data_IF_667968987646
#
_entry.id   IF_667968987646
#
_cell.length_a   1.000
_cell.length_b   1.000
_cell.length_c   1.000
_cell.angle_alpha   90.00
_cell.angle_beta   90.00
_cell.angle_gamma   90.00
#
_symmetry.space_group_name_H-M   'P 1'
#
loop_
_entity.id
_entity.type
_entity.pdbx_description
1 polymer ?
#
# COMPACT_ATOMS: atom_id res chain seq x y z
N UNK A 1 -3.48 -36.59 -16.57
CA UNK A 1 -4.36 -37.47 -16.85
C UNK A 1 -5.54 -36.58 -16.71
N UNK A 2 -6.43 -36.98 -17.66
CA UNK A 2 -7.93 -35.88 -17.68
C UNK A 2 -8.70 -36.97 -16.42
N UNK A 3 -9.95 -35.76 -15.88
CA UNK A 3 -11.02 -36.58 -15.56
C UNK A 3 -12.16 -35.20 -15.77
N UNK A 4 -12.88 -35.81 -16.81
CA UNK A 4 -14.07 -35.58 -17.44
C UNK A 4 -14.81 -35.32 -16.22
N UNK A 5 -15.92 -35.02 -15.95
CA UNK A 5 -17.45 -34.49 -14.67
C UNK A 5 -18.38 -33.73 -15.53
N UNK A 6 -19.39 -34.17 -16.71
CA UNK A 6 -20.18 -33.91 -16.62
C UNK A 6 -21.56 -34.53 -16.00
N UNK A 7 -22.06 -33.19 -15.59
CA UNK A 7 -23.96 -33.25 -15.18
C UNK A 7 -24.32 -34.26 -14.15
N UNK A 8 -24.66 -33.61 -12.90
CA UNK A 8 -26.41 -33.41 -12.88
C UNK A 8 -26.89 -32.75 -12.33
N UNK A 9 -27.98 -31.75 -13.20
CA UNK A 9 -28.98 -30.37 -12.64
C UNK A 9 -30.53 -31.16 -11.86
N UNK A 10 -30.44 -31.44 -10.56
CA UNK A 10 -31.76 -31.39 -10.16
C UNK A 10 -32.59 -30.33 -9.58
N UNK A 11 -33.69 -29.39 -9.97
CA UNK A 11 -33.97 -28.50 -9.86
C UNK A 11 -35.16 -28.98 -7.99
N UNK A 12 -34.94 -27.48 -7.16
CA UNK A 12 -35.75 -28.16 -5.57
C UNK A 12 -37.63 -28.21 -6.26
N UNK A 13 -37.77 -29.16 -5.21
CA UNK A 13 -39.35 -29.87 -4.59
C UNK A 13 -39.65 -28.52 -3.80
N UNK A 14 -41.16 -27.82 -4.02
CA UNK A 14 -41.87 -26.75 -3.87
C UNK A 14 -43.45 -27.46 -2.54
N UNK A 15 -43.66 -26.97 -2.18
CA UNK A 15 -44.92 -27.40 -0.98
C UNK A 15 -44.37 -27.46 0.51
N UNK A 16 -45.08 -26.20 1.55
CA UNK A 16 -46.40 -25.64 1.93
C UNK A 16 -45.99 -25.20 3.56
N UNK A 17 -46.47 -24.41 3.76
CA UNK A 17 -48.02 -23.52 3.95
C UNK A 17 -48.13 -22.42 4.59
N UNK A 18 -48.41 -21.27 4.41
CA UNK A 18 -48.95 -19.56 5.20
C UNK A 18 -48.98 -20.17 6.54
N UNK A 19 -48.58 -18.88 7.40
CA UNK A 19 -49.73 -18.13 8.76
C UNK A 19 -49.44 -16.84 9.11
N UNK A 20 -50.55 -15.84 8.61
CA UNK A 20 -51.30 -15.19 9.27
C UNK A 20 -50.60 -13.79 9.97
N UNK A 21 -50.94 -12.69 9.39
CA UNK A 21 -50.96 -11.12 10.25
C UNK A 21 -51.25 -11.08 11.29
N UNK A 22 -51.64 -9.45 11.77
CA UNK A 22 -51.26 -8.28 11.29
C UNK A 22 -50.54 -7.42 12.08
N UNK A 23 -51.23 -6.10 11.64
CA UNK A 23 -51.27 -4.43 12.66
C UNK A 23 -50.05 -3.94 12.33
N UNK A 24 -49.75 -2.33 12.75
CA UNK A 24 -50.62 -1.25 11.51
C UNK A 24 -50.03 0.00 11.45
N UNK A 25 -50.72 0.91 11.04
CA UNK A 25 -50.52 2.71 10.59
C UNK A 25 -49.56 3.43 11.45
N UNK A 26 -49.66 4.60 11.59
CA UNK A 26 -49.64 5.22 9.95
C UNK A 26 -48.61 6.61 9.75
N UNK A 27 -48.32 7.25 8.56
CA UNK A 27 -47.86 8.30 8.01
C UNK A 27 -46.88 9.67 8.49
N UNK A 28 -46.67 10.44 7.90
CA UNK A 28 -47.52 11.58 7.50
C UNK A 28 -47.12 11.86 6.10
N UNK A 29 -47.92 12.21 5.39
CA UNK A 29 -47.92 13.51 4.58
C UNK A 29 -47.81 15.08 4.98
N UNK A 30 -47.13 15.67 3.85
CA UNK A 30 -46.99 16.39 3.06
C UNK A 30 -46.31 17.57 3.01
N UNK A 31 -46.58 18.30 1.41
CA UNK A 31 -45.78 19.19 0.80
C UNK A 31 -45.41 20.46 0.75
N UNK A 32 -44.44 21.09 0.18
CA UNK A 32 -44.68 21.72 -1.09
C UNK A 32 -43.15 21.79 -2.05
N UNK A 33 -43.67 21.47 -3.11
CA UNK A 33 -43.77 21.90 -4.04
C UNK A 33 -42.40 23.27 -4.28
N UNK A 34 -41.45 23.03 -5.08
CA UNK A 34 -40.42 23.97 -6.09
C UNK A 34 -40.30 23.66 -7.10
N UNK A 35 -40.08 24.20 -7.84
CA UNK A 35 -39.86 24.33 -9.98
C UNK A 35 -38.20 24.92 -9.67
N UNK A 36 -37.72 23.70 -10.32
CA UNK A 36 -36.67 24.82 -11.40
C UNK A 36 -35.96 23.23 -12.38
N UNK A 37 -36.52 23.25 -13.38
CA UNK A 37 -36.64 22.50 -14.79
C UNK A 37 -34.83 23.43 -14.74
N UNK A 38 -34.26 22.72 -15.45
CA UNK A 38 -32.70 23.06 -15.99
C UNK A 38 -32.01 22.02 -16.59
N UNK A 39 -32.40 21.34 -18.17
CA UNK A 39 -31.76 20.63 -18.52
C UNK A 39 -30.22 20.84 -18.70
N UNK A 40 -29.23 19.91 -18.73
CA UNK A 40 -27.83 20.10 -18.93
C UNK A 40 -27.60 19.48 -20.39
N UNK A 41 -27.14 20.34 -21.67
CA UNK A 41 -27.27 19.89 -22.65
C UNK A 41 -25.95 18.91 -23.16
N UNK A 42 -26.24 18.10 -23.82
CA UNK A 42 -25.87 17.15 -24.54
C UNK A 42 -24.45 17.41 -25.24
N UNK A 43 -22.82 17.29 -25.13
CA UNK A 43 -22.35 17.78 -26.20
C UNK A 43 -22.26 16.56 -27.32
N UNK A 44 -22.74 16.88 -27.81
CA UNK A 44 -22.61 16.00 -29.63
C UNK A 44 -21.50 16.52 -30.58
N UNK A 45 -20.59 16.18 -30.61
CA UNK A 45 -18.92 16.16 -31.76
C UNK A 45 -19.88 16.15 -33.04
N UNK A 46 -19.90 17.08 -33.51
CA UNK A 46 -20.28 17.06 -35.05
C UNK A 46 -19.49 16.37 -36.55
N UNK A 47 -19.98 15.63 -36.81
CA UNK A 47 -19.36 14.79 -37.91
C UNK A 47 -18.56 16.06 -38.99
N UNK A 48 -17.32 15.52 -39.35
CA UNK A 48 -16.74 16.33 -40.25
C UNK A 48 -17.07 16.14 -41.98
N UNK A 49 -17.59 16.85 -42.93
CA UNK A 49 -18.53 16.98 -44.27
C UNK A 49 -16.89 16.24 -45.58
N UNK A 50 -17.50 15.92 -46.12
CA UNK A 50 -16.55 15.19 -47.12
C UNK A 50 -16.47 16.62 -48.43
N UNK A 51 -15.56 16.35 -48.94
CA UNK A 51 -14.93 17.05 -50.25
C UNK A 51 -15.15 16.93 -51.29
N UNK A 52 -15.83 17.96 -52.36
CA UNK A 52 -16.22 17.76 -53.51
C UNK A 52 -14.81 17.58 -54.37
N UNK A 53 -15.43 17.22 -55.94
CA UNK A 53 -14.40 16.98 -57.00
C UNK A 53 -13.35 18.00 -57.53
N UNK A 54 -12.44 18.03 -57.97
CA UNK A 54 -11.57 19.10 -58.75
C UNK A 54 -11.65 19.21 -60.39
N UNK A 55 -12.35 20.33 -60.90
CA UNK A 55 -12.55 20.51 -61.61
C UNK A 55 -11.21 21.62 -62.76
N UNK A 56 -11.34 21.49 -63.89
CA UNK A 56 -10.44 21.51 -65.37
C UNK A 56 -10.10 22.93 -65.26
N UNK A 57 -8.79 23.21 -65.95
CA UNK A 57 -8.45 24.01 -66.98
C UNK A 57 -7.76 25.00 -66.16
N UNK A 58 -6.85 25.86 -67.10
CA UNK A 58 -6.34 25.92 -68.20
C UNK A 58 -4.58 26.47 -68.04
N UNK A 59 -3.98 26.52 -69.31
CA UNK A 59 -2.98 27.37 -69.79
C UNK A 59 -1.48 26.95 -69.89
N UNK A 60 -0.93 26.99 -70.58
CA UNK A 60 -0.98 26.80 -72.02
C UNK A 60 0.92 27.25 -72.69
N UNK A 61 0.58 26.30 -74.14
CA UNK A 61 1.10 26.36 -75.06
C UNK A 61 2.84 27.40 -75.34
N UNK A 62 4.05 26.90 -75.57
CA UNK A 62 5.03 27.16 -76.57
C UNK A 62 6.50 27.00 -76.22
N UNK A 63 6.75 25.99 -77.12
CA UNK A 63 7.91 26.23 -77.91
C UNK A 63 8.12 25.58 -79.42
N UNK A 64 8.26 26.20 -80.52
CA UNK A 64 7.82 25.09 -82.26
C UNK A 64 8.98 25.34 -82.83
N UNK A 65 10.26 24.39 -82.99
CA UNK A 65 11.26 24.83 -84.23
C UNK A 65 11.15 23.80 -85.00
N UNK A 66 10.79 24.18 -86.38
CA UNK A 66 10.75 23.96 -87.19
C UNK A 66 12.35 22.70 -88.55
N UNK A 67 12.14 21.81 -89.15
CA UNK A 67 13.13 21.64 -90.12
C UNK A 67 13.11 21.90 -91.10
N UNK A 68 14.43 21.72 -91.89
CA UNK A 68 14.55 21.50 -93.69
C UNK A 68 15.86 20.68 -93.60
N UNK A 69 16.01 19.58 -94.26
CA UNK A 69 15.53 19.32 -95.89
C UNK A 69 16.80 19.41 -96.94
N UNK A 70 16.79 17.97 -98.00
CA UNK A 70 17.69 17.18 -98.33
C UNK A 70 18.75 17.30 -99.48
N UNK A 71 19.43 16.76 -99.46
CA UNK A 71 19.76 15.84 -101.19
C UNK A 71 21.19 15.49 -101.25
N UNK A 72 21.13 14.11 -101.00
CA UNK A 72 21.27 13.17 -103.07
C UNK A 72 22.70 13.51 -103.02
N UNK A 73 23.78 12.33 -103.64
CA UNK A 73 23.50 11.06 -103.70
C UNK A 73 24.96 11.24 -104.33
N UNK A 74 26.01 10.15 -105.45
CA UNK A 74 25.86 8.79 -104.87
C UNK A 74 27.19 8.20 -105.33
N UNK A 75 27.69 6.71 -105.03
CA UNK A 75 29.09 5.47 -105.40
C UNK A 75 29.92 5.07 -104.84
N UNK A 76 30.31 3.78 -104.56
CA UNK A 76 30.23 2.91 -105.20
C UNK A 76 30.78 2.08 -104.08
N UNK A 77 30.13 0.90 -104.37
CA UNK A 77 31.11 -0.73 -104.09
C UNK A 77 31.20 -1.57 -102.63
N UNK A 78 30.94 -1.93 -102.02
CA UNK A 78 30.85 -3.75 -103.16
C UNK A 78 30.34 -4.73 -101.97
N UNK A 79 29.49 -5.52 -102.89
CA UNK A 79 29.17 -6.77 -102.37
C UNK A 79 29.08 -7.50 -101.29
N UNK A 80 27.55 -8.63 -101.48
CA UNK A 80 27.29 -9.77 -100.94
C UNK A 80 26.23 -9.54 -100.07
N UNK A 81 24.98 -9.64 -100.27
CA UNK A 81 23.96 -10.89 -99.75
C UNK A 81 24.18 -11.95 -98.72
N UNK A 82 23.00 -11.35 -97.89
CA UNK A 82 22.16 -12.20 -97.22
C UNK A 82 20.61 -11.99 -96.61
N UNK A 83 20.08 -12.09 -97.42
CA UNK A 83 18.17 -12.40 -96.91
C UNK A 83 17.75 -11.29 -96.05
N UNK A 84 16.82 -10.42 -96.96
CA UNK A 84 15.89 -9.34 -96.35
C UNK A 84 14.70 -10.55 -95.60
N UNK A 85 14.25 -10.00 -93.97
CA UNK A 85 12.86 -10.08 -93.82
C UNK A 85 12.68 -8.92 -92.77
N UNK A 86 11.98 -7.57 -93.20
CA UNK A 86 11.60 -6.92 -92.52
C UNK A 86 10.72 -7.09 -91.72
N UNK A 87 10.55 -7.01 -90.13
CA UNK A 87 10.66 -5.71 -89.62
C UNK A 87 9.34 -4.54 -88.84
N UNK A 88 9.43 -4.45 -87.55
CA UNK A 88 8.36 -3.64 -86.76
C UNK A 88 8.87 -3.48 -85.04
N UNK A 89 9.76 -2.74 -84.81
CA UNK A 89 10.07 -2.33 -83.83
C UNK A 89 8.84 -1.64 -82.74
N UNK A 90 8.67 -1.91 -81.25
CA UNK A 90 7.53 -1.61 -80.80
C UNK A 90 7.97 -0.19 -80.08
N UNK A 91 6.91 0.80 -80.21
CA UNK A 91 6.84 2.25 -79.50
C UNK A 91 7.16 1.86 -78.37
N UNK A 92 8.47 2.69 -77.91
CA UNK A 92 8.71 2.19 -75.99
C UNK A 92 7.82 3.71 -75.77
N UNK A 93 6.75 3.83 -74.69
CA UNK A 93 5.34 4.37 -74.27
C UNK A 93 6.26 4.99 -73.14
N UNK A 94 6.85 6.33 -72.68
CA UNK A 94 7.57 6.53 -72.12
C UNK A 94 6.81 6.60 -70.62
N UNK A 95 5.47 6.29 -70.36
CA UNK A 95 4.63 6.06 -69.05
C UNK A 95 4.73 4.67 -68.70
N UNK A 96 5.75 3.58 -69.44
CA UNK A 96 5.54 2.62 -69.10
C UNK A 96 6.78 2.25 -67.42
N UNK A 97 7.41 3.66 -67.52
CA UNK A 97 8.63 3.57 -66.25
C UNK A 97 7.95 3.61 -64.72
N UNK A 98 7.13 4.86 -64.72
CA UNK A 98 6.95 4.90 -63.36
C UNK A 98 5.88 3.65 -62.43
N UNK A 99 5.54 3.17 -63.62
CA UNK A 99 3.95 1.61 -62.14
C UNK A 99 5.41 0.64 -61.72
N UNK A 100 6.76 0.97 -62.72
CA UNK A 100 7.81 -0.01 -62.27
C UNK A 100 8.74 0.61 -60.94
N UNK A 101 8.67 1.70 -60.88
CA UNK A 101 9.22 2.68 -59.53
C UNK A 101 7.98 2.72 -58.56
N UNK A 102 6.87 2.72 -59.38
CA UNK A 102 5.53 2.25 -58.18
C UNK A 102 5.30 1.22 -57.41
N UNK A 103 5.86 -0.22 -57.77
CA UNK A 103 5.73 -1.00 -57.72
C UNK A 103 6.67 -1.08 -56.88
N UNK A 104 8.39 -0.62 -56.95
CA UNK A 104 9.42 -0.54 -56.12
C UNK A 104 9.17 0.17 -54.76
N UNK A 105 8.65 1.17 -55.06
CA UNK A 105 7.85 1.86 -53.92
C UNK A 105 7.15 1.13 -52.71
N UNK A 106 6.10 0.21 -53.19
CA UNK A 106 5.26 -1.00 -52.69
C UNK A 106 5.93 -1.72 -52.11
N UNK A 107 6.70 -1.99 -52.52
CA UNK A 107 7.97 -3.61 -52.38
C UNK A 107 8.80 -2.85 -51.21
N UNK A 108 9.20 -1.35 -50.96
CA UNK A 108 9.85 -1.17 -49.88
C UNK A 108 9.11 -0.71 -49.03
N UNK A 109 7.91 -0.15 -49.28
CA UNK A 109 6.67 0.11 -48.21
C UNK A 109 6.56 -1.68 -47.32
N UNK A 110 6.14 -2.58 -48.31
CA UNK A 110 5.50 -4.02 -48.05
C UNK A 110 7.17 -4.70 -46.69
N UNK A 111 8.51 -4.10 -47.66
CA UNK A 111 9.57 -4.60 -47.04
C UNK A 111 9.63 -4.01 -45.49
N UNK A 112 9.38 -2.24 -45.16
CA UNK A 112 9.79 -2.08 -43.98
C UNK A 112 8.36 -2.36 -43.67
N UNK A 113 7.35 -2.88 -43.71
CA UNK A 113 6.31 -3.36 -43.04
C UNK A 113 6.34 -5.06 -42.01
N UNK A 114 6.97 -5.79 -43.05
CA UNK A 114 7.94 -6.81 -42.50
C UNK A 114 9.01 -7.00 -41.46
N UNK A 115 9.64 -5.89 -42.06
CA UNK A 115 11.19 -5.40 -40.84
C UNK A 115 10.42 -5.02 -39.93
N UNK A 116 9.67 -4.18 -40.05
CA UNK A 116 8.48 -3.63 -38.36
C UNK A 116 8.04 -4.91 -37.79
N UNK A 117 7.04 -6.04 -38.81
CA UNK A 117 6.66 -6.73 -37.95
C UNK A 117 8.07 -8.13 -37.69
N UNK A 118 8.58 -8.42 -38.25
CA UNK A 118 9.77 -8.95 -37.94
C UNK A 118 10.60 -8.49 -36.31
N UNK A 119 10.64 -7.15 -36.27
CA UNK A 119 10.91 -7.18 -34.85
C UNK A 119 9.92 -6.84 -33.62
N UNK A 120 8.71 -7.74 -33.88
CA UNK A 120 7.96 -7.64 -32.82
C UNK A 120 8.31 -8.90 -31.54
N UNK A 121 8.20 -8.14 -30.49
CA UNK A 121 8.20 -8.83 -28.95
C UNK A 121 7.55 -9.96 -29.06
N UNK A 122 8.11 -11.58 -28.95
CA UNK A 122 7.16 -12.99 -28.24
C UNK A 122 6.67 -12.33 -26.82
N UNK A 123 5.43 -12.19 -27.09
CA UNK A 123 4.74 -12.68 -25.55
C UNK A 123 4.49 -14.07 -24.84
N UNK A 124 5.20 -13.88 -23.58
CA UNK A 124 4.87 -15.51 -22.87
C UNK A 124 3.80 -14.86 -21.79
N UNK A 125 2.84 -15.61 -21.49
CA UNK A 125 1.99 -15.82 -20.50
C UNK A 125 2.38 -16.83 -19.21
N UNK A 126 2.70 -16.48 -18.31
CA UNK A 126 3.11 -17.94 -17.16
C UNK A 126 1.42 -17.08 -15.72
N UNK A 127 1.37 -18.47 -16.03
CA UNK A 127 0.59 -18.57 -14.87
C UNK A 127 1.13 -19.50 -13.54
N UNK A 128 1.62 -18.82 -12.28
CA UNK A 128 2.30 -19.21 -11.73
C UNK A 128 1.95 -20.36 -10.31
N UNK A 129 2.39 -21.25 -10.17
CA UNK A 129 1.32 -22.41 -8.97
C UNK A 129 1.41 -21.59 -7.97
N UNK A 130 -0.45 -21.59 -7.35
CA UNK A 130 -0.92 -21.51 -6.56
C UNK A 130 -1.36 -22.61 -5.40
N UNK A 131 -1.66 -22.53 -3.88
CA UNK A 131 -1.89 -23.33 -2.78
C UNK A 131 -3.27 -22.55 -1.88
N UNK A 132 -4.04 -22.76 -1.88
CA UNK A 132 -4.36 -22.03 -0.70
C UNK A 132 -4.31 -23.06 0.18
N UNK A 133 -3.91 -22.33 1.70
CA UNK A 133 -3.41 -22.84 3.01
C UNK A 133 -4.69 -22.15 3.95
N UNK A 134 -5.47 -22.92 4.79
CA UNK A 134 -6.44 -22.60 5.70
C UNK A 134 -5.70 -22.58 6.73
N UNK A 135 -5.62 -21.65 7.78
CA UNK A 135 -5.14 -21.13 9.49
C UNK A 135 -6.18 -21.58 10.17
N UNK A 136 -6.32 -21.95 11.41
CA UNK A 136 -7.16 -21.74 12.40
C UNK A 136 -6.72 -21.06 13.83
N UNK A 137 -7.06 -20.99 14.77
CA UNK A 137 -6.73 -20.30 15.83
C UNK A 137 -5.47 -20.94 16.70
N UNK A 138 -5.44 -22.19 16.29
CA UNK A 138 -4.16 -23.37 16.79
C UNK A 138 -3.00 -22.96 16.49
N UNK A 139 -2.74 -22.43 14.51
CA UNK A 139 -2.14 -22.34 14.34
C UNK A 139 -0.77 -21.23 15.30
N UNK A 140 -0.06 -21.35 15.97
CA UNK A 140 0.84 -20.27 16.50
C UNK A 140 2.25 -20.21 15.81
N UNK A 141 2.78 -19.17 15.33
CA UNK A 141 3.97 -18.66 15.08
C UNK A 141 5.14 -17.77 16.26
N UNK A 142 5.79 -17.64 15.69
CA UNK A 142 6.98 -16.77 16.35
C UNK A 142 8.28 -16.39 15.65
N UNK A 143 8.09 -15.27 15.65
CA UNK A 143 8.43 -14.68 14.88
C UNK A 143 9.64 -13.22 15.95
N UNK A 144 11.24 -12.89 15.36
CA UNK A 144 12.00 -12.58 16.04
C UNK A 144 12.48 -11.17 15.19
N UNK A 145 12.74 -10.42 16.00
CA UNK A 145 13.27 -9.27 15.29
C UNK A 145 14.31 -9.44 14.68
N UNK A 146 14.61 -8.60 13.76
CA UNK A 146 15.37 -9.09 12.88
C UNK A 146 16.81 -8.71 12.97
N UNK A 147 17.31 -8.03 13.70
CA UNK A 147 18.48 -7.57 14.67
C UNK A 147 19.00 -9.28 15.23
N UNK A 148 18.34 -9.93 15.77
CA UNK A 148 18.77 -11.74 17.00
C UNK A 148 18.07 -12.61 16.20
N UNK A 149 17.28 -12.45 14.83
CA UNK A 149 16.70 -13.43 14.05
C UNK A 149 18.01 -14.69 13.45
N UNK A 150 18.52 -15.34 14.25
CA UNK A 150 18.91 -16.85 13.29
C UNK A 150 18.50 -17.57 11.65
N UNK A 151 19.48 -17.77 11.37
CA UNK A 151 19.17 -18.33 10.05
C UNK A 151 18.28 -19.69 9.71
N UNK A 152 16.76 -19.00 9.00
CA UNK A 152 15.82 -20.22 8.72
C UNK A 152 14.89 -20.15 10.23
N UNK A 153 14.65 -18.67 11.24
CA UNK A 153 13.69 -18.19 11.55
C UNK A 153 13.09 -17.37 10.98
N UNK A 154 11.34 -17.05 11.61
CA UNK A 154 10.51 -15.84 10.44
C UNK A 154 11.44 -14.72 11.26
N UNK A 155 11.54 -13.72 10.54
CA UNK A 155 11.92 -12.74 11.14
C UNK A 155 10.78 -11.53 10.79
N UNK A 156 11.12 -10.40 11.99
CA UNK A 156 10.22 -9.31 11.08
C UNK A 156 11.02 -7.75 11.62
N UNK A 157 10.61 -6.77 10.73
CA UNK A 157 10.91 -5.65 11.17
C UNK A 157 10.05 -4.81 11.79
N UNK A 158 10.41 -3.40 12.30
CA UNK A 158 9.07 -2.81 12.62
C UNK A 158 9.50 -1.41 12.18
N UNK A 159 8.10 -1.20 11.89
CA UNK A 159 7.75 0.48 10.86
C UNK A 159 6.73 0.98 11.83
N UNK A 160 7.64 2.44 12.20
CA UNK A 160 6.63 3.46 12.99
C UNK A 160 6.10 4.83 12.40
N UNK A 161 4.73 5.09 12.70
CA UNK A 161 4.28 6.29 12.39
C UNK A 161 3.42 7.46 13.35
N UNK A 162 4.29 8.26 13.30
CA UNK A 162 3.44 9.23 14.39
C UNK A 162 2.36 10.31 13.59
N UNK A 163 1.43 10.00 13.75
CA UNK A 163 -0.08 10.96 13.35
C UNK A 163 -0.42 11.43 14.91
N UNK A 164 -0.86 13.17 14.37
CA UNK A 164 -1.79 14.08 15.04
C UNK A 164 -2.79 14.20 14.78
N UNK A 165 -4.12 14.74 15.27
CA UNK A 165 -5.42 15.40 14.88
C UNK A 165 -5.60 15.92 15.88
N UNK A 166 -6.56 17.04 15.52
CA UNK A 166 -7.13 17.89 16.65
C UNK A 166 -8.56 18.17 16.53
N UNK A 167 -9.71 18.75 17.04
CA UNK A 167 -10.93 18.84 16.90
C UNK A 167 -10.85 20.48 17.95
N UNK A 168 -11.71 21.26 17.14
CA UNK A 168 -12.43 22.08 17.98
C UNK A 168 -13.34 21.91 18.34
N UNK A 169 -13.66 22.55 19.90
CA UNK A 169 -14.97 22.18 20.76
C UNK A 169 -15.71 23.53 21.15
N UNK A 170 -16.89 23.63 20.21
CA UNK A 170 -17.49 25.35 20.89
C UNK A 170 -17.58 25.74 22.50
N UNK A 171 -16.86 26.63 22.95
CA UNK A 171 -17.84 26.85 24.64
C UNK A 171 -18.75 27.37 24.26
N UNK A 172 -19.68 27.02 25.77
CA UNK A 172 -20.91 27.45 26.11
C UNK A 172 -20.60 28.77 27.36
N UNK A 173 -19.43 28.88 27.24
CA UNK A 173 -19.32 30.48 28.22
C UNK A 173 -17.76 30.13 28.80
N UNK A 174 -17.97 31.28 29.51
CA UNK A 174 -15.95 31.85 30.60
C UNK A 174 -16.69 30.05 31.73
N UNK A 175 -15.58 29.52 31.79
CA UNK A 175 -15.37 28.98 33.60
C UNK A 175 -14.21 29.24 34.05
N UNK A 176 -14.26 29.80 35.52
CA UNK A 176 -13.19 30.23 36.12
C UNK A 176 -12.99 28.83 36.88
N UNK A 177 -11.71 28.49 35.90
CA UNK A 177 -11.05 27.18 36.50
C UNK A 177 -10.08 26.97 37.51
N UNK A 178 -9.64 26.03 38.50
CA UNK A 178 -8.93 25.69 39.26
C UNK A 178 -8.20 24.59 39.86
N UNK A 179 -7.67 24.63 38.32
CA UNK A 179 -6.60 22.85 38.10
C UNK A 179 -5.80 23.03 38.53
N UNK A 180 -5.47 21.68 39.40
CA UNK A 180 -3.93 21.29 39.85
C UNK A 180 -3.39 20.40 38.80
N UNK A 181 -1.82 20.82 38.60
CA UNK A 181 -1.15 20.64 38.24
C UNK A 181 -1.09 18.43 38.65
N UNK A 182 -1.23 17.31 37.80
CA UNK A 182 -0.26 16.73 38.05
C UNK A 182 0.00 15.40 37.15
N UNK A 183 1.11 14.31 37.50
CA UNK A 183 1.73 13.89 37.21
C UNK A 183 2.27 12.30 37.51
N UNK A 184 3.11 11.74 36.60
CA UNK A 184 3.63 10.27 37.45
C UNK A 184 5.34 10.34 38.18
N UNK A 185 5.48 10.14 39.10
CA UNK A 185 6.73 9.91 39.51
C UNK A 185 6.86 8.67 39.93
N UNK A 186 8.65 8.25 39.57
CA UNK A 186 9.13 7.06 40.15
C UNK A 186 9.67 7.45 41.60
N UNK A 187 9.00 6.72 42.82
CA UNK A 187 9.35 6.81 43.82
C UNK A 187 10.22 6.03 44.27
N UNK A 188 11.42 6.15 44.50
CA UNK A 188 12.81 5.33 45.37
C UNK A 188 13.12 5.40 46.82
N UNK A 189 13.22 3.74 47.21
CA UNK A 189 13.81 3.42 48.23
C UNK A 189 15.31 3.01 48.33
N UNK A 190 16.28 3.46 48.27
CA UNK A 190 17.39 2.92 48.40
C UNK A 190 18.30 3.08 49.93
N UNK A 191 17.33 2.94 50.93
CA UNK A 191 17.56 2.79 52.27
C UNK A 191 17.68 1.51 52.87
N UNK A 192 16.21 0.67 52.28
CA UNK A 192 16.42 -0.81 53.26
C UNK A 192 15.80 -1.49 52.46
N UNK A 193 16.15 -2.85 53.16
CA UNK A 193 15.80 -4.03 52.07
C UNK A 193 14.18 -4.10 52.81
N UNK A 194 13.34 -3.55 53.64
CA UNK A 194 12.06 -3.68 53.68
C UNK A 194 11.38 -3.07 53.11
N UNK A 195 10.22 -3.10 52.59
CA UNK A 195 9.35 -2.03 52.13
C UNK A 195 8.83 -0.80 52.83
N UNK A 196 9.06 0.26 52.64
CA UNK A 196 8.69 1.62 53.24
C UNK A 196 7.19 2.11 52.66
N UNK A 197 6.20 2.37 53.30
CA UNK A 197 4.75 2.79 53.23
C UNK A 197 5.05 4.26 53.65
N UNK A 198 4.54 4.96 52.96
CA UNK A 198 4.11 6.50 52.06
C UNK A 198 2.35 6.67 52.63
N UNK A 199 2.09 7.16 53.44
CA UNK A 199 0.73 7.99 53.69
C UNK A 199 0.08 8.61 52.40
N UNK A 200 -1.38 8.33 52.42
CA UNK A 200 -1.94 9.47 51.68
C UNK A 200 -1.62 10.46 52.01
N UNK A 201 -1.56 11.60 50.74
CA UNK A 201 -1.27 13.19 51.08
C UNK A 201 0.30 13.49 51.03
N UNK A 202 1.15 12.43 51.39
CA UNK A 202 2.54 12.38 51.54
C UNK A 202 2.87 13.79 50.84
N UNK A 203 3.64 14.53 50.96
CA UNK A 203 4.27 15.50 50.19
C UNK A 203 5.80 15.50 49.59
N UNK A 204 5.81 16.02 48.46
CA UNK A 204 6.84 15.86 47.33
C UNK A 204 6.82 17.19 46.85
N UNK A 205 8.15 17.58 47.12
CA UNK A 205 8.78 18.66 46.94
C UNK A 205 9.71 18.79 45.97
N UNK A 206 9.15 19.78 44.66
CA UNK A 206 9.93 19.78 43.39
C UNK A 206 11.41 20.70 43.60
N UNK A 207 12.34 20.18 42.87
CA UNK A 207 13.58 21.30 42.70
C UNK A 207 13.16 22.87 42.62
N UNK A 208 12.03 23.21 42.32
CA UNK A 208 11.23 24.71 42.39
C UNK A 208 11.26 24.92 43.52
N UNK A 209 10.75 24.16 44.50
CA UNK A 209 10.26 23.89 46.01
C UNK A 209 8.75 23.46 46.36
N UNK A 210 8.09 23.28 45.15
CA UNK A 210 6.60 23.59 44.88
C UNK A 210 6.17 22.21 45.23
N UNK A 211 4.48 21.98 45.82
CA UNK A 211 4.44 20.50 46.70
C UNK A 211 3.53 20.33 45.53
N UNK A 212 3.80 19.04 45.92
CA UNK A 212 2.49 18.12 44.90
C UNK A 212 2.12 16.11 45.83
N UNK A 213 1.42 16.14 46.06
CA UNK A 213 0.69 15.15 46.98
C UNK A 213 0.26 13.96 46.27
N UNK A 214 0.22 12.49 47.06
CA UNK A 214 0.08 11.50 47.01
C UNK A 214 -1.41 11.05 47.05
N UNK A 215 -2.44 10.46 46.35
CA UNK A 215 -3.81 10.65 46.45
C UNK A 215 -4.27 9.69 47.23
N UNK A 216 -3.36 8.79 47.23
CA UNK A 216 -3.52 7.01 47.86
C UNK A 216 -2.16 7.00 48.97
N UNK A 217 -2.59 6.12 49.57
CA UNK A 217 -0.91 5.32 50.42
C UNK A 217 -0.05 4.43 49.05
N UNK A 218 1.17 3.99 49.37
CA UNK A 218 2.13 3.69 48.14
C UNK A 218 2.78 2.95 49.36
N UNK A 219 3.23 1.68 49.09
CA UNK A 219 3.87 0.85 49.12
C UNK A 219 5.32 0.97 48.39
N UNK A 220 6.40 1.09 48.71
CA UNK A 220 7.48 1.53 48.03
C UNK A 220 8.08 -0.22 48.26
N UNK A 221 8.70 -1.12 47.43
CA UNK A 221 9.49 -2.30 47.73
C UNK A 221 10.80 -1.83 48.57
N UNK A 222 11.32 -2.76 49.19
CA UNK A 222 12.61 -2.77 49.80
C UNK A 222 13.59 -2.71 48.60
N UNK A 223 14.84 -2.14 48.95
CA UNK A 223 15.95 -2.51 48.04
C UNK A 223 16.30 -3.94 48.00
N UNK A 224 17.29 -4.17 46.20
CA UNK A 224 17.51 -5.70 46.46
C UNK A 224 19.29 -5.88 45.92
N UNK A 225 20.16 -6.04 46.58
CA UNK A 225 21.08 -5.41 46.68
C UNK A 225 21.61 -4.08 46.72
N UNK A 226 21.98 -3.92 45.49
CA UNK A 226 22.38 -2.20 45.35
C UNK A 226 21.26 -1.97 44.34
N UNK A 227 20.36 -2.20 43.66
CA UNK A 227 19.16 -2.07 43.34
C UNK A 227 18.26 -1.15 44.07
N UNK A 228 17.55 -0.02 43.87
CA UNK A 228 16.90 0.51 44.96
C UNK A 228 15.66 -0.01 44.47
N UNK A 229 14.38 -0.24 45.30
CA UNK A 229 13.19 -0.41 45.24
C UNK A 229 12.43 0.87 44.32
N UNK A 230 11.35 0.53 43.63
CA UNK A 230 11.18 1.57 42.79
C UNK A 230 9.27 1.19 42.49
N UNK A 231 8.45 2.24 42.80
CA UNK A 231 7.15 2.08 42.61
C UNK A 231 6.77 3.87 41.66
N UNK A 232 6.02 2.87 40.34
CA UNK A 232 5.49 4.59 40.12
C UNK A 232 4.04 5.07 40.60
N UNK A 233 3.97 6.08 40.90
CA UNK A 233 2.94 6.92 41.32
C UNK A 233 2.61 8.51 41.42
N UNK A 234 1.36 8.26 40.56
CA UNK A 234 0.16 9.77 40.10
C UNK A 234 0.15 10.29 41.21
N UNK A 235 0.99 12.26 41.37
CA UNK A 235 0.79 13.18 42.29
C UNK A 235 0.02 14.15 41.69
N UNK A 236 -0.41 14.77 42.94
CA UNK A 236 -0.90 15.92 42.21
C UNK A 236 -0.73 17.11 43.26
N UNK A 237 -0.80 18.64 42.49
CA UNK A 237 -0.08 19.55 43.16
C UNK A 237 -1.03 20.12 44.30
N UNK A 238 -0.67 20.39 45.30
CA UNK A 238 -1.14 21.14 46.39
C UNK A 238 -2.39 22.11 46.65
N UNK A 239 -1.42 23.61 45.20
CA UNK A 239 -2.81 24.57 44.85
C UNK A 239 -2.90 24.20 43.51
N UNK A 240 -4.12 24.86 42.59
CA UNK A 240 -3.81 25.06 41.50
C UNK A 240 -2.96 26.16 40.63
N UNK A 241 -2.99 26.29 39.76
CA UNK A 241 -2.18 27.51 39.15
C UNK A 241 -0.87 27.06 38.42
N UNK A 242 -0.21 27.71 36.73
CA UNK A 242 0.33 27.26 36.03
C UNK A 242 1.91 27.18 36.80
N UNK A 243 2.44 27.59 37.91
CA UNK A 243 3.59 27.73 38.27
C UNK A 243 3.84 25.63 38.65
N UNK A 244 2.66 24.84 38.86
CA UNK A 244 2.79 23.99 39.19
C UNK A 244 3.56 22.87 37.88
N UNK A 245 3.12 23.83 36.87
CA UNK A 245 3.46 22.63 35.43
C UNK A 245 5.17 22.76 35.63
N UNK A 246 5.76 21.85 36.70
CA UNK A 246 7.32 21.80 36.26
C UNK A 246 7.74 20.96 35.56
N UNK A 247 8.87 21.45 34.82
CA UNK A 247 9.15 20.22 34.12
C UNK A 247 9.63 18.99 34.87
N UNK A 248 10.70 17.60 33.75
CA UNK A 248 10.87 16.72 34.60
C UNK A 248 12.56 16.60 35.56
N UNK A 249 11.78 15.93 36.69
CA UNK A 249 13.15 16.24 37.76
C UNK A 249 13.11 15.64 39.01
N UNK A 250 13.68 15.65 40.23
CA UNK A 250 13.72 15.14 41.06
C UNK A 250 12.50 15.64 42.67
N UNK A 251 12.44 14.78 42.98
CA UNK A 251 11.48 15.41 43.87
C UNK A 251 11.77 14.77 45.39
N UNK A 252 12.01 15.47 46.43
CA UNK A 252 12.45 14.96 47.54
C UNK A 252 10.98 15.04 48.51
N UNK A 253 11.20 13.86 50.15
CA UNK A 253 10.11 14.21 50.91
C UNK A 253 10.35 15.01 52.24
N UNK A 254 9.65 16.21 51.95
CA UNK A 254 10.06 17.10 52.84
C UNK A 254 9.88 16.38 54.52
N UNK A 255 8.99 15.65 54.34
CA UNK A 255 8.29 14.80 55.80
C UNK A 255 9.69 13.94 56.33
N UNK A 256 10.74 13.25 55.82
CA UNK A 256 11.82 12.94 56.19
C UNK A 256 12.55 13.71 56.72
N UNK A 257 12.64 14.65 56.16
CA UNK A 257 13.86 15.68 57.04
C UNK A 257 14.50 15.24 58.66
N UNK A 258 13.25 14.89 59.08
CA UNK A 258 13.35 14.73 60.76
C UNK A 258 14.82 13.60 60.57
N UNK A 259 14.55 12.32 59.92
CA UNK A 259 15.20 11.61 59.74
C UNK A 259 16.17 11.68 58.75
N UNK A 260 17.27 12.26 59.07
CA UNK A 260 18.38 12.77 58.33
C UNK A 260 19.40 11.19 57.60
N UNK A 261 19.22 9.90 58.17
CA UNK A 261 19.41 8.65 57.46
C UNK A 261 18.84 8.29 56.36
N UNK A 262 17.47 8.75 56.64
CA UNK A 262 16.49 7.68 55.35
C UNK A 262 16.07 8.72 54.26
N UNK A 263 16.02 10.25 54.82
CA UNK A 263 16.16 11.71 53.83
C UNK A 263 16.53 11.42 52.58
N UNK A 264 17.93 11.63 52.58
CA UNK A 264 18.51 11.15 51.15
C UNK A 264 18.40 10.18 50.68
N UNK A 265 17.89 9.44 51.02
CA UNK A 265 17.56 7.37 49.81
C UNK A 265 16.40 7.33 49.59
N UNK A 266 15.35 8.16 50.25
CA UNK A 266 13.96 7.98 49.68
C UNK A 266 13.50 9.64 48.66
N UNK A 267 13.26 9.31 47.70
CA UNK A 267 13.17 10.49 46.77
C UNK A 267 12.26 9.75 45.55
N UNK A 268 11.24 11.16 45.10
CA UNK A 268 10.68 10.68 44.22
C UNK A 268 11.64 11.15 42.41
N UNK A 269 11.25 10.30 40.94
CA UNK A 269 11.47 11.55 40.04
C UNK A 269 11.06 11.01 38.75
N UNK A 270 10.67 12.28 38.38
CA UNK A 270 9.93 12.48 36.78
C UNK A 270 10.50 12.69 35.78
N UNK A 271 9.95 11.01 34.68
CA UNK A 271 10.61 11.28 33.43
C UNK A 271 9.89 12.01 32.49
N UNK A 272 8.26 12.53 32.47
CA UNK A 272 7.63 13.62 32.11
C UNK A 272 7.78 14.71 33.07
N UNK A 273 6.69 15.94 32.26
CA UNK A 273 6.98 17.08 33.20
C UNK A 273 5.08 16.86 33.61
N UNK A 274 5.02 18.22 34.88
CA UNK A 274 4.06 18.21 35.30
C UNK A 274 3.20 18.97 34.68
N UNK A 275 1.93 18.75 34.57
CA UNK A 275 0.83 19.19 33.47
C UNK A 275 -0.15 19.64 33.65
N UNK A 276 -0.98 20.62 33.21
CA UNK A 276 -2.67 20.81 33.75
C UNK A 276 -3.31 21.70 34.84
N UNK A 277 -1.97 22.49 35.68
CA UNK A 277 -1.84 23.30 36.72
C UNK A 277 -2.39 24.71 35.65
N UNK A 278 -3.54 25.45 36.28
CA UNK A 278 -4.21 26.33 36.01
C UNK A 278 -4.87 27.41 36.77
N UNK A 279 -4.78 28.63 36.90
CA UNK A 279 -6.07 29.61 37.11
C UNK A 279 -6.17 30.56 36.91
N UNK A 280 -7.67 30.62 36.06
CA UNK A 280 -7.99 32.02 35.30
C UNK A 280 -9.50 31.72 34.63
N UNK A 281 -9.60 32.50 34.19
CA UNK A 281 -10.93 32.15 33.23
C UNK A 281 -10.54 31.49 31.83
N UNK A 282 -11.37 30.52 31.41
CA UNK A 282 -11.04 29.68 30.12
C UNK A 282 -12.63 29.42 29.74
N UNK A 283 -12.35 28.90 28.52
CA UNK A 283 -13.37 29.13 27.89
C UNK A 283 -13.81 27.31 28.20
N UNK A 284 -15.51 27.16 28.84
CA UNK A 284 -16.38 26.58 29.45
C UNK A 284 -16.62 25.26 28.35
N UNK A 285 -15.97 24.72 28.56
CA UNK A 285 -16.13 22.97 27.62
C UNK A 285 -16.76 22.00 28.54
N UNK A 286 -18.08 21.84 28.14
CA UNK A 286 -18.85 21.03 29.12
C UNK A 286 -18.05 19.79 28.92
N UNK A 287 -17.84 18.87 30.24
CA UNK A 287 -17.21 17.58 30.00
C UNK A 287 -17.89 16.45 28.73
N UNK A 288 -18.91 16.32 28.77
CA UNK A 288 -19.28 15.21 28.08
C UNK A 288 -19.29 16.12 26.63
N UNK A 289 -18.50 17.52 26.05
CA UNK A 289 -18.46 17.77 24.58
C UNK A 289 -16.87 17.21 24.33
N UNK A 290 -16.17 17.47 25.55
CA UNK A 290 -14.69 17.16 25.66
C UNK A 290 -14.48 15.89 25.36
N UNK A 291 -15.06 15.06 26.50
CA UNK A 291 -15.15 13.25 26.29
C UNK A 291 -15.81 13.12 24.46
N UNK A 292 -16.91 13.52 24.11
CA UNK A 292 -17.29 13.34 22.93
C UNK A 292 -16.00 13.89 21.71
N UNK A 293 -15.52 15.02 22.10
CA UNK A 293 -14.23 15.25 20.55
C UNK A 293 -13.19 14.54 21.00
N UNK A 294 -12.58 13.84 22.13
CA UNK A 294 -11.43 13.13 22.26
C UNK A 294 -11.95 11.66 21.90
N UNK A 295 -12.93 11.63 21.98
CA UNK A 295 -13.29 9.86 21.58
C UNK A 295 -13.21 10.09 19.92
N UNK A 296 -13.64 11.11 18.71
CA UNK A 296 -13.89 11.46 17.75
C UNK A 296 -13.21 11.60 16.78
N UNK A 297 -11.71 12.34 17.85
CA UNK A 297 -10.11 12.55 17.30
C UNK A 297 -9.35 11.06 17.50
N UNK A 298 -9.83 10.39 18.45
CA UNK A 298 -9.39 8.68 18.78
C UNK A 298 -9.89 7.86 17.21
N UNK A 299 -11.33 8.25 17.23
CA UNK A 299 -12.15 7.04 15.84
C UNK A 299 -10.67 7.60 14.62
N UNK A 300 -10.97 8.76 14.17
CA UNK A 300 -9.99 9.32 13.19
C UNK A 300 -8.54 9.02 13.01
N UNK A 301 -8.04 8.92 14.15
CA UNK A 301 -6.91 8.52 14.56
C UNK A 301 -6.22 6.98 14.48
N UNK A 302 -7.45 6.10 15.00
CA UNK A 302 -7.46 4.72 14.54
C UNK A 302 -7.67 4.41 13.27
N UNK A 303 -8.16 5.07 12.12
CA UNK A 303 -8.71 4.86 10.70
C UNK A 303 -7.32 5.46 10.01
N UNK A 304 -6.91 6.42 10.47
CA UNK A 304 -5.65 6.91 10.06
C UNK A 304 -4.69 5.63 10.30
N UNK A 305 -4.24 5.62 11.45
CA UNK A 305 -3.16 4.52 11.80
C UNK A 305 -3.74 3.07 10.74
N UNK A 306 -4.26 2.60 10.37
CA UNK A 306 -4.97 1.24 9.96
C UNK A 306 -4.80 1.82 8.82
N UNK A 307 -5.30 2.52 8.52
CA UNK A 307 -4.37 3.00 6.89
C UNK A 307 -3.01 3.49 6.58
N UNK A 308 -2.04 3.86 7.36
CA UNK A 308 -0.94 3.94 7.12
C UNK A 308 -0.19 3.04 7.11
N UNK A 309 -0.10 2.09 7.90
CA UNK A 309 0.32 0.68 7.87
C UNK A 309 0.34 0.11 6.26
N UNK A 310 1.21 0.39 5.16
CA UNK A 310 0.49 -0.35 3.75
C UNK A 310 2.20 -1.27 3.69
N UNK A 311 1.74 -2.70 3.49
CA UNK A 311 2.84 -3.54 3.27
C UNK A 311 3.50 -3.08 1.61
N UNK A 312 5.09 -2.98 1.72
CA UNK A 312 5.59 -2.99 0.93
C UNK A 312 5.92 -3.98 -0.11
N UNK A 313 6.16 -3.90 -1.42
CA UNK A 313 6.67 -5.11 -2.28
C UNK A 313 7.33 -6.40 -1.27
N UNK A 314 7.04 -7.17 -1.64
CA UNK A 314 7.50 -8.74 -1.25
C UNK A 314 7.35 -8.77 0.68
N UNK A 315 6.85 -7.40 1.80
CA UNK A 315 6.62 -7.91 2.13
C UNK A 315 5.19 -7.84 2.92
N UNK A 316 4.29 -8.88 4.09
CA UNK A 316 3.32 -8.82 4.83
C UNK A 316 3.01 -7.69 5.84
N UNK A 317 2.07 -6.80 6.34
CA UNK A 317 1.86 -6.51 7.01
C UNK A 317 0.36 -7.04 8.00
N UNK A 318 0.12 -6.93 8.84
CA UNK A 318 -0.86 -7.65 9.61
C UNK A 318 -1.90 -6.75 10.39
N UNK A 319 -2.86 -5.53 10.00
CA UNK A 319 -3.48 -4.60 10.85
C UNK A 319 -4.07 -5.05 12.11
N UNK A 320 -4.17 -6.30 12.11
CA UNK A 320 -4.83 -6.84 13.60
C UNK A 320 -3.10 -6.97 14.35
N UNK A 321 -2.56 -6.59 13.83
CA UNK A 321 -0.97 -6.64 14.61
C UNK A 321 -0.24 -5.53 15.45
N UNK A 322 -1.40 -4.27 15.13
CA UNK A 322 -0.73 -2.91 15.13
C UNK A 322 -0.95 -2.32 16.34
N UNK A 323 -0.26 -1.98 17.01
CA UNK A 323 0.03 -1.63 18.21
C UNK A 323 -0.27 0.16 18.23
N UNK A 324 -1.19 0.53 18.37
CA UNK A 324 -1.29 2.65 18.78
C UNK A 324 -1.34 2.73 20.21
N UNK A 325 -0.55 3.51 20.49
CA UNK A 325 -0.05 4.54 22.03
C UNK A 325 -0.68 6.01 21.85
N UNK A 326 -1.82 6.14 22.22
CA UNK A 326 -2.76 7.55 22.49
C UNK A 326 -1.65 8.45 23.37
N UNK A 327 -0.93 9.99 22.83
CA UNK A 327 -0.57 10.41 23.94
C UNK A 327 -1.32 11.84 23.86
N UNK A 328 -2.27 12.49 24.83
CA UNK A 328 -2.95 13.49 24.99
C UNK A 328 -1.97 14.88 24.91
N UNK A 329 -2.33 15.94 24.39
CA UNK A 329 -1.19 16.84 23.94
C UNK A 329 -2.04 18.25 24.71
N UNK A 330 -1.47 19.37 25.42
CA UNK A 330 -2.00 20.22 26.21
C UNK A 330 -2.87 20.89 24.70
N UNK A 331 -4.32 21.20 25.57
CA UNK A 331 -5.85 21.99 24.40
C UNK A 331 -5.18 23.14 24.41
N UNK A 332 -5.29 24.03 23.32
CA UNK A 332 -5.33 25.48 23.19
C UNK A 332 -6.54 26.15 23.01
N UNK A 333 -6.42 27.33 23.45
CA UNK A 333 -7.27 28.23 22.93
C UNK A 333 -7.76 28.65 21.43
N UNK A 334 -8.87 28.58 20.89
CA UNK A 334 -9.39 28.70 19.75
C UNK A 334 -9.81 30.57 19.51
N UNK A 335 -9.18 31.19 18.15
CA UNK A 335 -9.88 32.33 18.39
C UNK A 335 -11.54 32.14 17.44
N UNK A 336 -12.11 32.72 18.55
CA UNK A 336 -13.85 32.51 18.02
C UNK A 336 -14.28 31.61 19.70
N UNK A 337 -13.44 31.54 20.84
CA UNK A 337 -14.16 31.26 21.80
C UNK A 337 -14.03 29.46 22.07
N UNK A 338 -13.93 28.90 21.22
CA UNK A 338 -13.64 27.11 21.47
C UNK A 338 -12.33 26.88 22.41
N UNK A 339 -12.33 25.45 22.43
CA UNK A 339 -11.32 25.11 22.90
C UNK A 339 -10.26 24.20 21.67
N UNK A 340 -9.07 23.77 21.20
CA UNK A 340 -8.96 22.68 20.84
C UNK A 340 -7.68 21.72 21.25
N UNK A 341 -8.98 20.57 20.78
CA UNK A 341 -7.94 19.20 21.24
C UNK A 341 -7.18 18.86 20.04
N UNK A 342 -5.55 18.39 20.94
CA UNK A 342 -4.95 17.94 20.28
C UNK A 342 -4.49 16.34 20.90
N UNK A 343 -4.60 16.00 19.87
CA UNK A 343 -3.91 14.03 20.08
C UNK A 343 -3.26 13.82 19.12
N UNK A 344 -2.05 12.87 19.69
CA UNK A 344 -1.15 12.21 18.62
C UNK A 344 -1.01 10.29 18.83
N UNK A 345 -1.01 10.03 18.07
CA UNK A 345 -1.19 8.52 18.35
C UNK A 345 0.34 8.04 17.37
N UNK A 346 1.38 7.55 18.50
CA UNK A 346 2.52 6.71 18.39
C UNK A 346 1.93 5.05 17.29
N UNK A 347 2.18 4.38 16.34
CA UNK A 347 1.82 3.41 15.57
C UNK A 347 2.72 2.95 15.72
N UNK A 348 2.63 1.44 16.00
CA UNK A 348 4.05 0.60 15.78
C UNK A 348 3.36 -0.61 14.99
N UNK A 349 3.89 -1.09 13.89
CA UNK A 349 3.70 -1.92 13.19
C UNK A 349 4.73 -2.93 13.30
N UNK A 350 4.40 -4.68 13.19
CA UNK A 350 5.49 -5.97 12.86
C UNK A 350 5.13 -5.37 11.42
N UNK A 351 6.35 -5.73 10.23
CA UNK A 351 6.52 -6.32 9.44
C UNK A 351 7.29 -7.91 8.91
N UNK A 352 6.76 -8.44 8.36
CA UNK A 352 7.30 -9.74 8.07
C UNK A 352 7.58 -9.65 6.10
N UNK A 353 8.75 -10.32 6.20
CA UNK A 353 9.22 -10.79 4.98
C UNK A 353 8.19 -11.44 4.05
N UNK A 354 7.20 -11.75 2.84
CA UNK A 354 6.38 -12.26 2.61
C UNK A 354 6.86 -13.94 2.34
N UNK A 355 7.62 -13.97 1.82
CA UNK A 355 8.78 -15.28 1.52
C UNK A 355 9.17 -16.24 2.51
N UNK A 356 9.60 -15.10 3.58
CA UNK A 356 10.09 -15.90 5.03
C UNK A 356 9.09 -16.25 5.99
N UNK A 357 7.88 -15.65 5.61
CA UNK A 357 6.62 -16.11 6.38
C UNK A 357 6.03 -16.91 5.54
N UNK A 358 6.12 -17.41 4.18
CA UNK A 358 5.28 -18.11 3.17
C UNK A 358 6.26 -19.68 3.57
N UNK A 359 7.35 -19.46 4.26
CA UNK A 359 8.45 -20.86 4.09
C UNK A 359 8.23 -21.19 6.02
N UNK A 360 7.30 -20.44 6.69
CA UNK A 360 7.36 -20.97 7.94
C UNK A 360 5.61 -21.25 8.25
N UNK A 361 4.81 -20.94 7.33
CA UNK A 361 3.89 -21.37 7.47
C UNK A 361 3.15 -22.52 6.55
N UNK A 362 4.36 -23.08 5.66
CA UNK A 362 4.31 -24.01 4.60
C UNK A 362 5.41 -24.71 4.64
N UNK A 363 5.32 -25.91 4.76
CA UNK A 363 6.69 -26.69 5.36
C UNK A 363 7.17 -27.04 3.78
N UNK A 364 6.49 -27.48 2.64
CA UNK A 364 6.87 -27.90 1.81
C UNK A 364 6.76 -27.02 0.73
N UNK A 365 7.46 -25.86 0.95
CA UNK A 365 7.86 -24.82 0.22
C UNK A 365 9.24 -24.86 -0.48
N UNK A 366 9.88 -26.07 0.54
CA UNK A 366 11.47 -26.51 -0.17
C UNK A 366 12.21 -25.53 -0.47
N UNK A 367 12.73 -24.40 0.33
CA UNK A 367 13.35 -23.08 -0.08
C UNK A 367 13.13 -22.14 -1.44
N UNK A 368 11.58 -22.58 -2.34
CA UNK A 368 11.34 -21.66 -3.44
C UNK A 368 10.72 -20.55 -2.74
N UNK A 369 10.96 -19.30 -3.62
CA UNK A 369 10.17 -18.11 -3.35
C UNK A 369 8.66 -18.20 -3.29
N UNK A 370 7.86 -17.98 -2.60
CA UNK A 370 6.68 -17.99 -2.32
C UNK A 370 6.53 -16.82 -1.54
N UNK A 371 5.11 -16.28 -2.18
CA UNK A 371 4.61 -14.96 -2.09
C UNK A 371 3.43 -15.35 -1.24
N UNK A 372 3.13 -15.10 0.27
CA UNK A 372 2.27 -15.65 0.88
C UNK A 372 1.36 -13.94 1.12
N UNK A 373 -0.11 -14.16 0.01
CA UNK A 373 -0.72 -13.39 0.45
C UNK A 373 -2.58 -13.77 1.12
N UNK A 374 -2.76 -12.68 2.22
CA UNK A 374 -3.47 -13.39 3.26
C UNK A 374 -4.90 -12.96 2.20
N UNK A 375 -5.87 -13.61 2.03
CA UNK A 375 -7.75 -13.80 1.70
C UNK A 375 -8.26 -12.63 2.31
N UNK A 376 -10.04 -12.47 2.44
CA UNK A 376 -10.27 -11.83 2.50
C UNK A 376 -11.10 -12.40 3.91
N UNK A 377 -10.57 -11.31 5.15
CA UNK A 377 -10.87 -11.89 6.76
C UNK A 377 -9.91 -12.49 6.93
N UNK A 378 -8.94 -12.60 6.65
CA UNK A 378 -7.53 -13.16 7.39
C UNK A 378 -7.38 -12.33 8.61
N UNK A 379 -7.06 -13.23 9.56
CA UNK A 379 -6.83 -12.06 10.91
C UNK A 379 -5.65 -12.99 11.66
N UNK A 380 -4.83 -11.67 11.93
CA UNK A 380 -3.50 -12.21 13.23
C UNK A 380 -3.89 -11.69 14.38
N UNK A 381 -3.71 -12.38 15.66
CA UNK A 381 -3.58 -12.58 17.09
C UNK A 381 -2.43 -12.20 17.79
N UNK A 382 -2.25 -11.59 18.31
CA UNK A 382 -0.90 -11.11 19.24
C UNK A 382 -1.08 -12.25 20.31
N UNK A 383 -0.78 -13.65 20.61
CA UNK A 383 -0.73 -14.43 21.63
C UNK A 383 -0.35 -13.45 22.94
N UNK A 384 0.72 -12.34 23.19
CA UNK A 384 0.77 -11.32 24.25
C UNK A 384 0.74 -10.18 23.62
N UNK A 385 -0.28 -9.28 24.44
CA UNK A 385 -0.55 -7.90 24.19
C UNK A 385 0.70 -7.12 24.54
N UNK A 386 1.33 -7.88 25.63
CA UNK A 386 2.54 -7.10 26.17
C UNK A 386 4.44 -6.70 25.47
N UNK A 387 4.16 -7.71 24.87
CA UNK A 387 5.60 -7.40 24.15
C UNK A 387 5.88 -6.28 22.89
N UNK A 388 7.32 -5.79 23.28
CA UNK A 388 7.85 -4.36 22.88
C UNK A 388 8.09 -4.62 21.89
N UNK A 389 7.37 -4.73 20.37
CA UNK A 389 8.36 -4.65 18.64
C UNK A 389 9.42 -4.14 18.72
N UNK A 390 10.54 -4.88 18.15
CA UNK A 390 12.09 -4.50 17.85
C UNK A 390 13.01 -4.84 18.73
N UNK A 391 11.95 -5.66 19.66
CA UNK A 391 12.81 -6.29 21.21
C UNK A 391 12.98 -7.38 21.72
N UNK A 392 11.45 -7.68 21.72
CA UNK A 392 10.83 -8.82 22.11
C UNK A 392 10.37 -10.11 21.19
N UNK A 393 10.46 -11.16 21.04
CA UNK A 393 9.78 -12.46 20.23
C UNK A 393 8.59 -12.19 20.51
N UNK A 394 7.97 -11.83 19.08
CA UNK A 394 6.57 -11.53 18.57
C UNK A 394 5.61 -13.36 18.53
N UNK A 395 5.23 -13.77 19.55
CA UNK A 395 4.18 -14.90 19.12
C UNK A 395 2.39 -14.22 18.47
N UNK A 396 2.25 -14.83 17.42
CA UNK A 396 0.67 -15.08 16.87
C UNK A 396 0.56 -16.19 16.45
N UNK A 397 -1.10 -15.88 16.58
CA UNK A 397 -1.63 -17.04 15.60
C UNK A 397 -2.72 -16.28 14.52
N UNK A 398 -2.77 -17.09 13.34
CA UNK A 398 -3.20 -17.17 12.34
C UNK A 398 -4.41 -17.54 11.94
N UNK A 399 -5.66 -16.84 11.78
CA UNK A 399 -6.51 -17.32 11.24
C UNK A 399 -7.22 -17.07 9.68
N UNK A 400 -7.74 -18.15 9.21
CA UNK A 400 -8.46 -17.49 8.04
C UNK A 400 -7.88 -18.77 6.82
N UNK A 401 -8.20 -18.20 5.48
CA UNK A 401 -7.40 -18.59 4.20
C UNK A 401 -6.36 -17.13 3.81
N UNK A 402 -5.61 -17.77 3.13
CA UNK A 402 -4.23 -17.34 2.41
C UNK A 402 -3.79 -18.13 1.30
N UNK A 403 -3.62 -17.65 0.25
CA UNK A 403 -2.81 -18.08 -1.22
C UNK A 403 -1.14 -17.94 -1.12
N UNK A 404 -0.71 -18.94 -1.31
CA UNK A 404 0.86 -18.99 -1.30
C UNK A 404 0.84 -19.40 -2.98
N UNK A 405 1.55 -17.91 -3.64
CA UNK A 405 1.72 -17.60 -4.83
C UNK A 405 3.17 -17.89 -5.18
N UNK A 406 3.69 -18.70 -5.77
CA UNK A 406 5.23 -19.33 -6.55
C UNK A 406 5.68 -18.35 -7.03
N UNK A 407 6.49 -17.70 -6.54
CA UNK A 407 7.57 -16.23 -7.26
C UNK A 407 8.16 -17.18 -8.41
N UNK A 408 7.68 -16.71 -9.90
CA UNK A 408 8.46 -16.96 -10.89
C UNK A 408 9.71 -16.32 -11.00
N UNK A 409 11.13 -16.35 -11.44
CA UNK A 409 12.37 -16.08 -11.91
C UNK A 409 12.35 -15.30 -13.50
N UNK A 410 11.18 -14.43 -13.85
CA UNK A 410 10.99 -14.13 -15.02
C UNK A 410 12.28 -13.69 -15.95
N UNK A 411 13.39 -13.34 -15.51
CA UNK A 411 14.54 -13.37 -16.01
C UNK A 411 15.01 -14.35 -16.43
N UNK A 412 15.31 -15.32 -14.87
CA UNK A 412 15.68 -16.95 -15.88
C UNK A 412 14.86 -17.57 -16.61
N UNK A 413 14.11 -17.17 -16.85
CA UNK A 413 12.81 -18.18 -17.62
C UNK A 413 13.41 -17.76 -19.05
N UNK A 414 13.32 -16.34 -19.39
CA UNK A 414 13.58 -15.28 -20.20
C UNK A 414 15.18 -15.86 -20.73
N UNK A 415 16.22 -15.76 -19.92
CA UNK A 415 17.63 -16.60 -20.39
C UNK A 415 17.69 -17.38 -20.98
N UNK A 416 16.71 -18.72 -20.23
CA UNK A 416 16.17 -20.16 -20.32
C UNK A 416 15.71 -20.60 -22.20
N UNK A 417 15.05 -19.48 -22.22
CA UNK A 417 14.09 -19.53 -23.49
C UNK A 417 14.59 -18.96 -24.77
N UNK A 418 15.98 -18.13 -24.47
CA UNK A 418 16.38 -16.85 -25.67
C UNK A 418 17.03 -18.17 -26.45
N UNK A 419 16.72 -17.54 -27.69
CA UNK A 419 17.27 -18.10 -28.91
C UNK A 419 17.21 -20.26 -29.07
N UNK A 420 15.29 -20.90 -28.37
CA UNK A 420 15.43 -21.73 -28.53
C UNK A 420 14.59 -22.06 -29.38
N UNK A 421 14.12 -23.57 -29.75
CA UNK A 421 12.87 -23.97 -30.67
C UNK A 421 11.24 -24.16 -29.54
N UNK A 422 10.33 -23.92 -30.12
CA UNK A 422 9.19 -23.52 -29.28
C UNK A 422 8.94 -25.01 -29.31
N UNK A 423 9.62 -26.42 -29.49
CA UNK A 423 9.48 -27.47 -29.69
C UNK A 423 10.16 -28.01 -27.75
N UNK A 424 10.77 -27.13 -27.80
CA UNK A 424 11.80 -27.14 -26.32
C UNK A 424 11.04 -26.35 -25.10
N UNK A 425 9.65 -25.76 -25.40
CA UNK A 425 9.11 -24.44 -24.40
C UNK A 425 8.59 -25.10 -23.76
N UNK A 426 8.04 -26.52 -23.58
CA UNK A 426 7.04 -27.40 -22.40
C UNK A 426 8.53 -28.05 -21.54
N UNK A 427 9.39 -28.58 -22.36
CA UNK A 427 10.48 -29.51 -21.40
C UNK A 427 11.09 -27.88 -20.22
N UNK A 428 11.61 -26.77 -20.84
CA UNK A 428 11.82 -25.53 -20.12
C UNK A 428 10.96 -24.86 -19.14
N UNK A 429 9.85 -24.99 -19.43
CA UNK A 429 8.96 -24.38 -18.92
C UNK A 429 8.79 -25.63 -17.54
N UNK A 430 8.84 -26.97 -17.57
CA UNK A 430 8.37 -27.90 -16.82
C UNK A 430 9.67 -28.32 -15.64
N UNK A 431 10.90 -27.72 -15.95
CA UNK A 431 11.99 -27.09 -15.38
C UNK A 431 12.04 -26.38 -14.32
N UNK A 432 10.96 -24.99 -14.49
CA UNK A 432 10.35 -24.40 -13.44
C UNK A 432 9.27 -24.99 -12.44
N UNK A 433 9.88 -25.07 -10.91
CA UNK A 433 8.25 -26.09 -10.11
C UNK A 433 7.96 -24.86 -9.75
N UNK A 434 7.36 -23.36 -9.60
CA UNK A 434 7.02 -22.43 -9.63
C UNK A 434 5.66 -22.36 -10.64
N UNK A 435 5.94 -22.99 -12.00
CA UNK A 435 4.68 -22.73 -13.11
C UNK A 435 3.81 -23.95 -13.01
N UNK A 436 2.66 -23.17 -12.97
CA UNK A 436 1.23 -23.83 -13.45
C UNK A 436 0.88 -24.12 -14.53
N UNK A 437 0.74 -23.17 -15.30
CA UNK A 437 0.88 -23.31 -17.02
C UNK A 437 1.29 -22.11 -17.85
N UNK A 438 1.84 -22.49 -18.67
CA UNK A 438 2.20 -21.14 -19.64
C UNK A 438 2.02 -21.37 -21.15
N UNK A 439 2.01 -20.49 -21.51
CA UNK A 439 1.09 -19.74 -23.21
C UNK A 439 2.38 -19.20 -23.71
N UNK A 440 2.99 -19.52 -24.46
CA UNK A 440 3.80 -18.83 -25.53
C UNK A 440 3.16 -18.54 -26.75
N UNK A 441 3.28 -16.89 -26.94
CA UNK A 441 2.59 -16.32 -28.64
C UNK A 441 3.64 -15.73 -29.12
N UNK A 442 4.31 -16.76 -29.82
CA UNK A 442 5.55 -16.43 -30.92
C UNK A 442 5.33 -15.62 -31.74
N UNK A 443 5.31 -14.34 -31.88
CA UNK A 443 5.46 -13.79 -33.12
C UNK A 443 6.79 -13.07 -33.52
N UNK A 444 6.63 -13.17 -35.08
CA UNK A 444 5.75 -13.45 -36.18
C UNK A 444 5.55 -14.76 -35.82
N UNK A 445 4.11 -15.11 -36.37
CA UNK A 445 3.61 -16.78 -36.65
C UNK A 445 4.85 -17.54 -37.06
N UNK A 446 5.49 -16.84 -38.29
CA UNK A 446 6.67 -17.62 -39.12
C UNK A 446 7.97 -18.31 -38.59
N UNK A 447 8.02 -17.82 -37.41
CA UNK A 447 9.07 -17.66 -36.54
C UNK A 447 8.57 -19.10 -35.56
N UNK A 448 9.71 -20.59 -35.60
CA UNK A 448 9.68 -21.51 -34.88
C UNK A 448 11.00 -21.31 -33.46
N UNK A 449 11.28 -20.32 -33.68
CA UNK A 449 12.59 -19.94 -32.39
C UNK A 449 12.36 -18.70 -31.81
N UNK A 450 11.97 -19.24 -30.47
CA UNK A 450 12.51 -18.02 -29.93
C UNK A 450 13.42 -16.51 -30.02
N UNK A 451 13.03 -15.59 -29.83
CA UNK A 451 14.31 -14.41 -30.12
C UNK A 451 15.70 -14.58 -28.97
N UNK A 452 16.66 -14.48 -30.10
CA UNK A 452 17.92 -14.63 -29.38
C UNK A 452 18.46 -13.84 -28.11
N UNK A 453 17.57 -12.66 -28.19
CA UNK A 453 17.61 -11.60 -27.02
C UNK A 453 16.86 -11.56 -25.99
N UNK A 454 16.97 -11.89 -24.86
CA UNK A 454 16.35 -11.98 -23.60
C UNK A 454 15.33 -11.14 -23.43
N UNK A 455 15.20 -9.68 -23.58
CA UNK A 455 14.48 -8.50 -23.39
C UNK A 455 13.92 -8.83 -24.76
N UNK A 456 14.06 -8.73 -25.45
CA UNK A 456 12.59 -9.13 -26.84
C UNK A 456 11.60 -10.21 -26.48
N UNK A 457 11.96 -10.88 -25.17
CA UNK A 457 10.64 -11.78 -25.02
C UNK A 457 9.92 -11.22 -23.65
N UNK A 458 9.00 -10.67 -24.11
CA UNK A 458 7.96 -10.16 -22.99
C UNK A 458 7.51 -11.02 -22.22
N UNK A 459 7.64 -11.35 -21.02
CA UNK A 459 6.77 -12.42 -19.98
C UNK A 459 5.68 -11.58 -19.00
N UNK A 460 4.70 -11.81 -18.89
CA UNK A 460 3.13 -11.57 -18.69
C UNK A 460 2.73 -12.52 -17.81
N UNK A 461 3.54 -12.16 -15.94
CA UNK A 461 2.77 -13.09 -14.93
C UNK A 461 1.29 -12.71 -15.14
N UNK A 462 0.44 -13.74 -14.67
CA UNK A 462 -1.01 -13.56 -14.62
C UNK A 462 -1.21 -14.11 -13.19
N UNK A 463 -2.36 -13.66 -12.71
CA UNK A 463 -2.39 -13.98 -10.86
C UNK A 463 -2.79 -15.10 -11.13
N UNK A 464 -2.85 -15.88 -10.60
CA UNK A 464 -3.89 -17.32 -10.51
C UNK A 464 -5.12 -16.34 -9.88
N UNK A 465 -5.76 -17.43 -11.15
CA UNK A 465 -7.40 -17.12 -10.06
C UNK A 465 -7.63 -18.17 -9.37
N UNK A 466 -8.37 -17.71 -8.35
CA UNK A 466 -8.80 -18.18 -7.10
C UNK A 466 -9.95 -19.56 -7.71
N UNK A 467 -9.21 -20.28 -7.05
CA UNK A 467 -10.69 -21.27 -7.64
C UNK A 467 -11.07 -22.35 -5.77
#
# INVERSE_FOLDING_TARGET
>A
MAKDYFQDILPPDGNEPRKSAPSASPAPAEMPESDDSRPVPINANPVRPIPPPPAEGERSIRNISMPQRPRSRPAMNDMREYQETSGVPPRKSALAGWWIWALAGVCVIVLGILLLVAMRSTTITVTPRSHTATFDESSRFTAYPAATAASGTLSYTVQTVDLADSEVVESQGTVHSEDKASGIITVYNDYQTTSFKLIKNTRFQSESGLIFRTPADIVIPGKKGTTPGQVSVTVIADQPGEQYNVAAGKFTVPGLKTSAAIYPHIYGKSTSAMSGGFVGDKPGVAPAAMQTAVSAVRTRLESKARGSVAAAAGTVVFPDLVQITYKDEPSTPEAGGGVRIHQSAHVVAPVFPADALAQTVYADANGASITFTPGSGFVARAANASSTFGVDPLQFALAGSAQLVWNIDSAALQQALAGKDQGAFQTIVTQFSGVQEAHARIEPFWKSTFPTDPAAIKIDVVAPEAK
#
